data_IF_848915733110
#
_entry.id   IF_848915733110
#
_cell.length_a   1.000
_cell.length_b   1.000
_cell.length_c   1.000
_cell.angle_alpha   90.00
_cell.angle_beta   90.00
_cell.angle_gamma   90.00
#
_symmetry.space_group_name_H-M   'P 1'
#
loop_
_entity.id
_entity.type
_entity.pdbx_description
1 polymer ?
#
# COMPACT_ATOMS: atom_id res chain seq x y z
N UNK A 1 1.23 -1.53 -19.51
CA UNK A 1 0.66 -0.40 -18.83
C UNK A 1 2.27 -0.66 -17.66
N UNK A 2 3.90 -0.64 -17.70
CA UNK A 2 4.08 -1.24 -16.76
C UNK A 2 4.50 0.39 -15.64
N UNK A 3 3.79 0.06 -14.02
CA UNK A 3 4.35 1.20 -13.10
C UNK A 3 5.61 1.85 -13.01
N UNK A 4 6.25 2.59 -13.59
CA UNK A 4 7.44 3.33 -13.21
C UNK A 4 7.56 3.32 -11.58
N UNK A 5 6.76 3.49 -10.71
CA UNK A 5 7.03 3.53 -9.47
C UNK A 5 8.02 1.73 -8.81
N UNK A 6 7.14 1.05 -9.38
CA UNK A 6 7.60 -0.52 -8.93
C UNK A 6 9.07 -0.48 -9.59
N UNK A 7 9.05 0.02 -10.92
CA UNK A 7 10.27 -0.41 -11.64
C UNK A 7 11.23 -0.19 -10.97
N UNK A 8 11.22 1.11 -11.38
CA UNK A 8 12.00 1.95 -10.17
C UNK A 8 12.81 1.43 -8.59
N UNK A 9 11.59 1.26 -8.09
CA UNK A 9 12.01 0.50 -6.84
C UNK A 9 12.89 -0.76 -6.96
N UNK A 10 12.38 -1.42 -7.88
CA UNK A 10 12.89 -2.99 -7.96
C UNK A 10 14.68 -2.83 -8.69
N UNK A 11 14.76 -1.40 -9.50
CA UNK A 11 15.67 -1.59 -9.65
C UNK A 11 16.77 -1.12 -8.94
N UNK A 12 16.76 -0.37 -7.78
CA UNK A 12 17.39 0.23 -6.83
C UNK A 12 17.55 -0.54 -5.64
N UNK A 13 16.65 -1.87 -5.58
CA UNK A 13 17.08 -3.05 -4.35
C UNK A 13 18.19 -4.17 -5.02
N UNK A 14 18.54 -3.66 -6.44
CA UNK A 14 19.59 -4.21 -7.54
C UNK A 14 20.94 -3.42 -7.61
N UNK A 15 20.58 -2.02 -7.77
CA UNK A 15 21.57 -1.53 -7.56
C UNK A 15 22.11 -0.19 -6.54
N UNK A 16 21.72 -0.73 -5.39
CA UNK A 16 21.41 0.22 -4.51
C UNK A 16 20.47 1.59 -4.42
N UNK A 17 20.21 2.28 -3.11
CA UNK A 17 19.08 3.30 -3.46
C UNK A 17 20.05 4.70 -3.83
N UNK A 18 19.47 5.63 -3.94
CA UNK A 18 20.22 6.93 -4.26
C UNK A 18 19.90 7.63 -2.88
N UNK A 19 20.61 8.77 -2.62
CA UNK A 19 20.09 10.00 -1.59
C UNK A 19 18.86 10.25 -1.90
N UNK A 20 17.90 10.23 -0.86
CA UNK A 20 16.71 10.83 -0.75
C UNK A 20 16.68 11.98 -1.34
N UNK A 21 17.10 13.34 -1.84
CA UNK A 21 17.87 14.18 -2.43
C UNK A 21 17.32 14.23 -4.07
N UNK A 22 17.92 12.96 -4.66
CA UNK A 22 18.12 12.61 -5.83
C UNK A 22 16.89 11.75 -6.14
N UNK A 23 15.91 11.30 -5.39
CA UNK A 23 14.68 10.64 -6.16
C UNK A 23 14.15 11.46 -6.43
N UNK A 24 12.87 10.99 -7.37
CA UNK A 24 11.63 11.55 -7.80
C UNK A 24 11.03 11.71 -6.54
N UNK A 25 9.88 12.52 -6.73
CA UNK A 25 9.32 12.60 -5.40
C UNK A 25 7.79 11.66 -5.26
N UNK A 26 7.53 10.76 -6.42
CA UNK A 26 6.75 9.71 -6.14
C UNK A 26 7.75 8.26 -5.44
N UNK A 27 8.99 8.60 -5.27
CA UNK A 27 10.00 7.48 -4.83
C UNK A 27 10.68 8.09 -3.64
N UNK A 28 10.67 9.37 -3.09
CA UNK A 28 10.61 9.66 -1.40
C UNK A 28 10.03 8.73 0.03
N UNK A 29 8.47 8.40 -0.69
CA UNK A 29 8.29 7.91 0.68
C UNK A 29 8.66 6.52 1.06
N UNK A 30 9.24 5.57 -0.36
CA UNK A 30 9.64 4.31 -0.06
C UNK A 30 11.54 4.53 0.10
N UNK A 31 11.90 5.26 0.24
CA UNK A 31 13.53 5.56 0.97
C UNK A 31 13.29 5.73 2.38
N UNK A 32 12.61 5.40 3.16
CA UNK A 32 12.44 5.63 4.57
C UNK A 32 12.60 3.96 4.94
N UNK A 33 12.26 3.34 3.95
CA UNK A 33 11.92 1.65 3.98
C UNK A 33 12.55 0.87 3.08
N UNK A 34 13.79 1.67 2.83
CA UNK A 34 14.54 0.86 1.74
C UNK A 34 15.16 -0.42 2.16
N UNK A 35 15.94 -0.40 3.19
CA UNK A 35 16.48 -2.03 3.80
C UNK A 35 15.28 -2.65 3.93
N UNK A 36 13.97 -2.69 4.15
CA UNK A 36 12.64 -3.31 4.47
C UNK A 36 12.56 -3.76 3.14
N UNK A 37 12.55 -3.47 1.51
CA UNK A 37 12.68 -3.33 0.54
C UNK A 37 13.37 -4.41 -0.27
N UNK A 38 12.72 -5.52 -0.49
CA UNK A 38 13.39 -7.00 -0.83
C UNK A 38 12.29 -7.10 -2.83
N UNK A 39 13.14 -7.87 -3.19
CA UNK A 39 12.56 -8.84 -4.74
C UNK A 39 12.84 -9.63 -4.57
N UNK A 40 11.30 -10.63 -4.57
CA UNK A 40 11.66 -12.09 -4.28
C UNK A 40 10.92 -12.58 -5.46
N UNK A 41 11.10 -13.34 -6.94
CA UNK A 41 10.36 -14.03 -8.15
C UNK A 41 9.96 -12.91 -8.64
N UNK A 42 10.93 -12.14 -8.68
CA UNK A 42 10.55 -10.46 -9.51
C UNK A 42 9.28 -9.69 -9.08
N UNK A 43 8.90 -10.07 -7.92
CA UNK A 43 8.02 -9.52 -6.88
C UNK A 43 8.45 -8.16 -6.17
N UNK A 44 8.41 -6.87 -5.48
CA UNK A 44 8.71 -5.97 -5.05
C UNK A 44 7.86 -6.34 -3.40
N UNK A 45 8.81 -6.10 -2.64
CA UNK A 45 7.87 -6.69 -0.99
C UNK A 45 8.68 -6.15 -0.09
N UNK A 46 8.02 -5.24 0.54
CA UNK A 46 7.81 -4.81 2.38
C UNK A 46 7.88 -5.52 3.27
N UNK A 47 9.20 -6.65 3.59
CA UNK A 47 9.09 -7.77 4.47
C UNK A 47 8.06 -8.57 3.91
N UNK A 48 6.98 -9.17 4.45
CA UNK A 48 6.06 -9.76 3.98
C UNK A 48 5.28 -9.75 2.96
N UNK A 49 4.82 -8.48 2.64
CA UNK A 49 3.34 -8.01 2.23
C UNK A 49 4.07 -7.34 0.49
N UNK A 50 3.31 -7.73 -0.41
CA UNK A 50 3.57 -7.15 -1.33
C UNK A 50 3.52 -6.06 -1.91
N UNK A 51 3.98 -5.04 -2.43
CA UNK A 51 4.26 -3.31 -2.84
C UNK A 51 3.41 -3.53 -4.19
N UNK A 52 2.41 -3.25 -3.84
CA UNK A 52 1.10 -2.84 -5.19
C UNK A 52 1.13 -1.72 -6.09
N UNK A 53 1.09 -1.90 -7.56
CA UNK A 53 1.74 -1.09 -8.77
C UNK A 53 0.11 0.42 -8.53
N UNK A 54 0.19 1.38 -8.53
CA UNK A 54 -0.58 2.51 -8.34
C UNK A 54 -1.27 2.07 -9.07
N UNK A 55 -1.68 1.81 -10.20
CA UNK A 55 -2.63 1.09 -11.22
C UNK A 55 -3.64 0.43 -10.50
N UNK A 56 -3.16 -0.59 -9.84
CA UNK A 56 -3.87 -1.91 -8.65
C UNK A 56 -4.52 -1.28 -7.41
N UNK A 57 -3.69 -0.16 -7.17
CA UNK A 57 -4.49 0.36 -5.56
C UNK A 57 -5.88 0.32 -5.18
N UNK A 58 -6.20 0.79 -6.20
CA UNK A 58 -7.75 0.96 -6.64
C UNK A 58 -8.84 -0.12 -5.57
N UNK A 59 -8.70 -1.13 -7.15
CA UNK A 59 -8.81 -2.78 -6.96
C UNK A 59 -9.11 -3.22 -5.72
N UNK A 60 -7.23 -3.29 -5.03
CA UNK A 60 -6.94 -3.59 -3.94
C UNK A 60 -7.52 -3.37 -3.06
N UNK A 61 -7.65 -1.74 -2.98
CA UNK A 61 -8.72 -0.93 -2.07
C UNK A 61 -10.07 -1.79 -1.46
N UNK A 62 -10.83 -2.16 -2.48
CA UNK A 62 -11.86 -2.85 -2.84
C UNK A 62 -11.78 -4.13 -2.50
N UNK A 63 -11.06 -4.64 -2.55
CA UNK A 63 -11.03 -5.39 -1.77
C UNK A 63 -10.80 -5.80 -0.48
N UNK A 64 -9.84 -5.25 0.01
CA UNK A 64 -9.85 -4.88 1.60
C UNK A 64 -11.01 -4.80 1.96
N UNK A 65 -11.56 -3.96 1.35
CA UNK A 65 -12.67 -3.26 2.00
C UNK A 65 -14.07 -3.62 2.00
N UNK A 66 -14.05 -5.31 1.26
CA UNK A 66 -14.74 -6.52 1.19
C UNK A 66 -15.68 -6.60 2.35
N UNK A 67 -16.90 -6.75 2.02
CA UNK A 67 -17.34 -7.19 3.74
C UNK A 67 -17.72 -5.90 4.69
N UNK A 68 -17.52 -4.29 4.33
CA UNK A 68 -17.88 -3.23 4.63
C UNK A 68 -17.49 -3.35 6.29
N UNK A 69 -16.24 -3.66 6.40
CA UNK A 69 -15.78 -3.87 7.77
C UNK A 69 -15.05 -3.00 8.30
N UNK A 70 -15.06 -2.47 9.48
CA UNK A 70 -14.58 -1.42 10.16
C UNK A 70 -12.77 -1.23 9.46
N UNK A 71 -12.69 -0.06 10.09
CA UNK A 71 -11.38 0.04 10.19
C UNK A 71 -10.15 -0.47 10.13
N UNK A 72 -10.17 -1.02 11.25
CA UNK A 72 -9.20 -1.75 12.31
C UNK A 72 -8.95 -3.02 11.42
N UNK A 73 -10.29 -3.59 11.09
CA UNK A 73 -9.82 -4.98 9.86
C UNK A 73 -9.50 -4.91 8.73
N UNK A 74 -9.90 -3.74 8.37
CA UNK A 74 -9.38 -3.17 7.35
C UNK A 74 -7.89 -3.13 6.92
N UNK A 75 -7.41 -2.38 8.03
CA UNK A 75 -5.76 -2.58 8.11
C UNK A 75 -5.01 -3.65 8.55
N UNK A 76 -6.03 -4.53 9.16
CA UNK A 76 -5.78 -5.35 9.48
C UNK A 76 -5.02 -6.52 8.18
N UNK A 77 -5.78 -6.61 7.19
CA UNK A 77 -5.79 -7.18 6.05
C UNK A 77 -5.09 -6.63 5.29
N UNK A 78 -4.41 -5.66 5.47
CA UNK A 78 -3.49 -5.03 4.38
C UNK A 78 -2.30 -5.50 5.28
N UNK A 79 -1.84 -4.66 6.38
CA UNK A 79 -0.85 -5.45 7.29
C UNK A 79 -0.21 -7.23 7.05
N UNK A 80 -1.43 -7.40 6.55
CA UNK A 80 -1.07 -9.53 6.61
C UNK A 80 -0.71 -9.51 4.99
N UNK A 81 -1.09 -8.75 3.99
CA UNK A 81 -0.99 -9.29 2.41
C UNK A 81 -0.08 -8.16 2.01
N UNK A 82 -0.19 -6.69 1.75
CA UNK A 82 0.13 -5.36 0.95
C UNK A 82 0.88 -4.05 1.31
N UNK A 83 1.05 -3.60 0.67
CA UNK A 83 1.83 -2.19 1.18
C UNK A 83 1.79 -1.06 -0.02
N UNK A 84 1.67 -0.06 0.04
CA UNK A 84 2.48 1.16 -0.40
C UNK A 84 2.56 2.26 0.24
N UNK A 85 2.93 3.55 0.05
CA UNK A 85 3.31 4.38 1.06
C UNK A 85 1.70 4.86 0.82
N UNK A 86 0.89 5.26 2.12
CA UNK A 86 -0.16 6.25 1.74
C UNK A 86 -1.24 5.11 2.37
N UNK A 87 -1.46 3.78 2.26
CA UNK A 87 -2.36 2.63 1.93
C UNK A 87 -3.31 3.25 3.43
N UNK A 88 -2.53 3.01 4.77
CA UNK A 88 -3.25 3.36 5.82
C UNK A 88 -4.41 4.43 5.90
N UNK A 89 -3.91 5.13 4.99
CA UNK A 89 -4.95 7.03 5.03
C UNK A 89 -5.77 6.49 4.06
N UNK A 90 -5.65 5.69 2.69
CA UNK A 90 -6.63 5.54 1.73
C UNK A 90 -7.86 4.69 2.13
N UNK A 91 -7.18 3.56 2.81
CA UNK A 91 -8.05 3.01 3.51
C UNK A 91 -9.27 3.42 4.78
N UNK A 92 -8.37 4.76 5.59
CA UNK A 92 -9.86 5.03 6.31
C UNK A 92 -10.39 6.54 5.36
N UNK A 93 -9.99 6.51 4.17
CA UNK A 93 -10.84 7.28 3.42
C UNK A 93 -12.03 6.39 2.65
N UNK A 94 -11.42 5.48 2.27
CA UNK A 94 -12.58 4.45 1.44
C UNK A 94 -13.27 3.82 2.98
N UNK A 95 -12.90 3.96 3.99
CA UNK A 95 -14.12 3.45 5.44
C UNK A 95 -15.10 4.31 5.33
N UNK A 96 -14.44 5.69 5.68
CA UNK A 96 -15.13 6.75 5.61
C UNK A 96 -16.06 7.31 5.03
N UNK A 97 -15.92 7.53 3.62
CA UNK A 97 -16.78 7.93 2.42
C UNK A 97 -17.93 6.57 1.88
N UNK A 98 -18.02 5.51 2.78
CA UNK A 98 -18.69 4.24 2.73
C UNK A 98 -20.02 4.37 3.18
N UNK A 99 -21.29 4.01 2.42
CA UNK A 99 -22.25 4.37 2.99
C UNK A 99 -22.72 3.10 3.94
N UNK A 100 -22.49 2.08 3.68
CA UNK A 100 -22.86 0.93 4.56
C UNK A 100 -22.33 1.11 6.17
N UNK A 101 -20.71 1.06 6.18
CA UNK A 101 -19.89 1.36 6.95
C UNK A 101 -20.63 2.52 8.06
N UNK A 102 -20.65 3.44 7.20
CA UNK A 102 -21.54 4.71 8.02
C UNK A 102 -22.81 4.60 8.64
N UNK A 103 -23.15 3.97 8.10
CA UNK A 103 -24.95 3.70 8.44
C UNK A 103 -24.85 2.36 9.83
N UNK A 104 -23.49 1.56 9.64
CA UNK A 104 -23.58 0.59 10.66
C UNK A 104 -22.58 0.88 11.52
N UNK A 105 -21.84 1.66 11.71
CA UNK A 105 -20.73 2.16 12.59
C UNK A 105 -21.34 2.83 14.10
N UNK A 106 -22.50 3.32 13.60
CA UNK A 106 -23.49 3.76 15.13
C UNK A 106 -24.39 2.44 15.55
N UNK A 107 -24.59 1.40 15.56
CA UNK A 107 -25.30 0.29 16.26
C UNK A 107 -24.26 -1.18 17.13
N UNK A 108 -23.57 -0.51 17.35
CA UNK A 108 -22.86 -1.24 18.68
C UNK A 108 -23.05 -0.06 19.62
N UNK A 109 -24.31 -0.75 20.54
CA UNK A 109 -24.64 -0.64 22.41
C UNK A 109 -24.29 -1.62 22.89
#
# INVERSE_FOLDING_TARGET
MSDHNCSEVRKYCSTGWPSKEKLESALKPYHQYRHEITVTDGLVMKGIRLIIPQCMQSEILQKIHTGHLGITTCRARAKESVWWPGISTQIQQLVDKCFICVKYRRQTH
#
